data_IF_282366505156
#
_entry.id   IF_282366505156
#
_cell.length_a   1.000
_cell.length_b   1.000
_cell.length_c   1.000
_cell.angle_alpha   90.00
_cell.angle_beta   90.00
_cell.angle_gamma   90.00
#
_symmetry.space_group_name_H-M   'P 1'
#
loop_
_entity.id
_entity.type
_entity.pdbx_description
1 polymer ?
#
# COMPACT_ATOMS: atom_id res chain seq x y z
N UNK A 1 -2.34 -2.59 10.16
CA UNK A 1 -0.95 -3.00 9.91
C UNK A 1 -1.34 -4.14 11.24
N UNK A 2 -0.92 -6.10 10.68
CA UNK A 2 -1.82 -6.75 11.48
C UNK A 2 -0.08 -6.91 12.70
N UNK A 3 -0.67 -7.01 13.64
CA UNK A 3 -0.09 -7.22 15.28
C UNK A 3 0.32 -8.69 15.06
N UNK A 4 -0.28 -9.81 14.44
CA UNK A 4 0.23 -11.20 13.93
C UNK A 4 1.67 -10.98 13.36
N UNK A 5 1.57 -10.38 12.44
CA UNK A 5 2.86 -10.39 11.45
C UNK A 5 3.94 -9.31 12.03
N UNK A 6 3.79 -8.55 12.67
CA UNK A 6 4.94 -7.87 13.59
C UNK A 6 5.41 -8.88 14.66
N UNK A 7 4.69 -9.90 15.09
CA UNK A 7 4.75 -10.45 16.59
C UNK A 7 5.68 -11.77 15.85
N UNK A 8 5.43 -11.88 15.17
CA UNK A 8 5.76 -13.19 14.07
C UNK A 8 7.06 -12.49 13.19
N UNK A 9 7.43 -11.43 13.01
CA UNK A 9 8.69 -10.66 12.57
C UNK A 9 9.45 -10.71 13.89
N UNK A 10 9.13 -10.61 14.93
CA UNK A 10 10.03 -10.28 16.13
C UNK A 10 10.49 -11.46 16.52
N UNK A 11 9.51 -13.11 16.57
CA UNK A 11 9.83 -14.07 16.70
C UNK A 11 10.74 -14.60 16.01
N UNK A 12 10.87 -14.70 14.61
CA UNK A 12 12.00 -14.74 13.61
C UNK A 12 13.34 -14.26 14.47
N UNK A 13 13.23 -13.03 13.82
CA UNK A 13 14.23 -12.27 14.45
C UNK A 13 15.06 -12.55 15.57
N UNK A 14 14.67 -12.74 16.55
CA UNK A 14 15.06 -13.42 17.67
C UNK A 14 15.77 -14.48 17.29
N UNK A 15 15.04 -15.63 16.70
CA UNK A 15 15.54 -17.19 16.72
C UNK A 15 16.76 -17.42 15.44
N UNK A 16 16.60 -16.23 15.04
CA UNK A 16 17.80 -15.53 13.91
C UNK A 16 19.23 -15.28 14.17
N UNK A 17 18.55 -14.41 15.29
CA UNK A 17 19.70 -13.69 16.29
C UNK A 17 20.53 -15.01 17.56
N UNK A 18 20.03 -15.93 17.78
CA UNK A 18 20.32 -17.04 18.62
C UNK A 18 20.58 -17.85 17.89
N UNK A 19 21.12 -17.85 16.21
CA UNK A 19 21.70 -18.95 15.59
C UNK A 19 21.41 -19.95 14.95
N UNK A 20 19.95 -19.91 15.23
CA UNK A 20 18.76 -20.84 15.07
C UNK A 20 18.48 -21.22 13.64
N UNK A 21 18.88 -22.64 13.57
CA UNK A 21 19.12 -23.00 11.90
C UNK A 21 17.39 -22.83 11.35
N UNK A 22 17.20 -21.97 10.09
CA UNK A 22 16.15 -21.58 9.68
C UNK A 22 15.39 -22.79 9.12
N UNK A 23 15.43 -24.18 9.16
CA UNK A 23 14.70 -25.34 9.17
C UNK A 23 13.63 -25.53 10.41
N UNK A 24 14.56 -25.05 11.32
CA UNK A 24 14.53 -25.17 13.16
C UNK A 24 12.84 -24.23 13.29
N UNK A 25 13.36 -23.01 12.74
CA UNK A 25 12.66 -21.79 12.55
C UNK A 25 11.10 -22.33 11.67
N UNK A 26 11.13 -22.86 10.64
CA UNK A 26 10.07 -23.54 9.59
C UNK A 26 9.43 -24.37 10.62
N UNK A 27 9.88 -25.24 11.04
CA UNK A 27 9.27 -26.63 11.67
C UNK A 27 8.58 -25.65 13.38
N UNK A 28 9.03 -25.52 14.01
CA UNK A 28 8.77 -24.71 15.30
C UNK A 28 7.86 -23.18 15.48
N UNK A 29 7.39 -22.82 14.27
CA UNK A 29 6.78 -21.37 14.35
C UNK A 29 5.54 -21.92 14.91
N UNK A 30 5.61 -20.91 16.30
CA UNK A 30 4.18 -20.79 16.76
C UNK A 30 3.42 -20.20 16.01
N UNK A 31 1.72 -20.13 16.10
CA UNK A 31 0.90 -19.56 15.53
C UNK A 31 0.65 -17.98 16.19
N UNK A 32 0.58 -16.64 15.40
CA UNK A 32 0.55 -15.95 16.32
C UNK A 32 -0.81 -15.21 15.52
N UNK A 33 -2.00 -15.18 15.89
CA UNK A 33 -3.02 -14.46 15.92
C UNK A 33 -3.61 -12.88 16.11
N UNK A 34 -4.35 -12.30 15.43
CA UNK A 34 -4.51 -10.81 15.21
C UNK A 34 -5.94 -10.87 14.22
N UNK A 35 -6.87 -10.89 14.94
CA UNK A 35 -8.79 -11.24 14.22
C UNK A 35 -8.31 -12.30 13.60
N UNK A 36 -8.93 -12.09 12.12
CA UNK A 36 -8.61 -13.05 11.16
C UNK A 36 -7.46 -13.59 10.57
N UNK A 37 -6.56 -12.95 10.88
CA UNK A 37 -4.98 -13.14 9.95
C UNK A 37 -4.23 -14.06 11.60
N UNK A 38 -3.86 -15.32 10.36
CA UNK A 38 -2.77 -16.26 11.45
C UNK A 38 -1.42 -16.55 10.50
N UNK A 39 -0.38 -16.00 11.31
CA UNK A 39 0.90 -16.38 10.97
C UNK A 39 1.32 -17.75 11.53
N UNK A 40 1.28 -18.29 10.95
CA UNK A 40 2.15 -19.79 11.36
C UNK A 40 3.18 -20.48 10.43
N UNK A 41 3.91 -19.66 9.34
CA UNK A 41 4.43 -20.13 8.05
C UNK A 41 5.89 -19.43 8.21
N UNK A 42 6.63 -19.56 7.96
CA UNK A 42 8.16 -19.10 8.17
C UNK A 42 8.71 -19.70 6.32
N UNK A 43 9.10 -18.56 5.60
CA UNK A 43 9.48 -19.15 4.15
C UNK A 43 10.84 -19.01 4.59
N UNK A 44 12.04 -19.65 4.38
CA UNK A 44 13.46 -19.16 4.19
C UNK A 44 13.66 -18.97 2.75
N UNK A 45 13.91 -17.64 2.69
CA UNK A 45 13.36 -16.95 1.23
C UNK A 45 14.62 -15.67 1.43
N UNK A 46 15.22 -15.02 0.17
CA UNK A 46 16.16 -13.59 0.71
C UNK A 46 14.86 -12.57 -0.33
N UNK A 47 14.46 -11.92 0.41
CA UNK A 47 14.22 -11.70 2.08
C UNK A 47 13.07 -12.89 2.49
N UNK A 48 13.38 -13.05 3.79
CA UNK A 48 12.39 -13.78 4.18
C UNK A 48 11.00 -13.70 4.52
N UNK A 49 10.39 -14.76 4.23
CA UNK A 49 8.89 -14.51 3.87
C UNK A 49 8.08 -14.92 5.02
N UNK A 50 7.20 -14.35 5.96
CA UNK A 50 6.09 -14.95 6.45
C UNK A 50 4.16 -15.28 5.92
N UNK A 51 3.79 -16.48 6.31
CA UNK A 51 3.12 -17.01 6.06
C UNK A 51 1.71 -17.33 7.16
N UNK A 52 0.79 -17.38 6.01
CA UNK A 52 -0.56 -18.20 6.66
C UNK A 52 -1.05 -19.38 6.02
N UNK A 53 -0.55 -20.45 6.45
CA UNK A 53 -1.77 -21.59 6.11
C UNK A 53 -3.15 -21.59 6.23
N UNK A 54 -4.14 -22.18 4.93
CA UNK A 54 -5.28 -22.02 5.42
C UNK A 54 -5.60 -23.76 5.55
N UNK A 55 -6.59 -23.17 6.11
CA UNK A 55 -7.37 -24.33 6.58
C UNK A 55 -8.24 -25.09 5.48
N UNK A 56 -8.84 -24.85 4.73
CA UNK A 56 -9.82 -25.06 3.34
C UNK A 56 -8.41 -23.55 2.37
N UNK A 57 -8.62 -24.86 1.11
CA UNK A 57 -7.96 -24.23 -0.13
C UNK A 57 -9.05 -22.69 -0.41
N UNK A 58 -8.45 -21.80 -0.21
CA UNK A 58 -9.52 -20.32 -0.48
C UNK A 58 -9.32 -20.07 -1.58
N UNK A 59 -8.69 -20.33 -2.55
CA UNK A 59 -8.18 -19.82 -3.53
C UNK A 59 -8.22 -20.58 -5.10
N UNK A 60 -9.05 -21.02 -5.60
CA UNK A 60 -8.61 -22.08 -6.85
C UNK A 60 -7.73 -21.11 -7.96
N UNK A 61 -6.93 -21.52 -8.66
CA UNK A 61 -6.04 -21.09 -9.41
C UNK A 61 -6.90 -21.09 -11.10
N UNK A 62 -7.51 -20.26 -10.84
CA UNK A 62 -8.45 -19.83 -12.79
C UNK A 62 -7.71 -18.76 -13.19
N UNK A 63 -7.97 -18.82 -14.40
CA UNK A 63 -7.68 -17.97 -15.56
C UNK A 63 -7.89 -17.01 -14.91
N UNK A 64 -9.41 -16.74 -14.86
CA UNK A 64 -9.54 -15.33 -13.93
C UNK A 64 -8.54 -14.72 -12.62
N UNK A 65 -8.51 -15.48 -11.56
CA UNK A 65 -7.31 -15.18 -10.80
C UNK A 65 -5.67 -14.97 -11.26
N UNK A 66 -5.54 -15.98 -12.02
CA UNK A 66 -4.03 -15.37 -12.35
C UNK A 66 -4.24 -13.86 -13.27
N UNK A 67 -5.12 -13.24 -13.99
CA UNK A 67 -5.61 -12.21 -14.50
C UNK A 67 -5.67 -11.14 -13.26
N UNK A 68 -6.18 -11.29 -11.94
CA UNK A 68 -6.40 -10.69 -10.69
C UNK A 68 -5.27 -10.17 -10.65
N UNK A 69 -4.26 -11.66 -10.30
CA UNK A 69 -2.87 -11.13 -9.38
C UNK A 69 -2.53 -10.14 -10.40
N UNK A 70 -1.49 -10.82 -11.43
CA UNK A 70 -1.48 -10.01 -12.38
C UNK A 70 -1.22 -8.47 -12.61
N UNK A 71 -2.61 -8.04 -12.29
CA UNK A 71 -3.40 -6.73 -12.44
C UNK A 71 -2.73 -6.12 -11.23
N UNK A 72 -2.78 -6.88 -9.96
CA UNK A 72 -2.63 -6.40 -8.78
C UNK A 72 -0.86 -5.97 -8.00
N UNK A 73 -0.20 -7.18 -8.92
CA UNK A 73 1.18 -6.78 -9.22
C UNK A 73 1.51 -6.02 -9.58
N UNK A 74 0.73 -5.33 -11.01
CA UNK A 74 1.40 -4.51 -11.77
C UNK A 74 0.95 -3.02 -10.94
N UNK A 75 0.20 -3.45 -10.65
CA UNK A 75 -0.23 -1.67 -9.56
C UNK A 75 0.42 -1.26 -8.71
N UNK A 76 1.42 -2.30 -8.17
CA UNK A 76 1.94 -2.14 -6.87
C UNK A 76 3.62 -2.19 -7.44
N UNK A 77 4.07 -2.30 -8.94
CA UNK A 77 5.13 -1.88 -9.23
C UNK A 77 5.83 -3.68 -9.03
N UNK A 78 5.53 -4.71 -9.11
CA UNK A 78 5.89 -5.68 -9.10
C UNK A 78 5.28 -6.69 -10.17
N UNK A 79 5.84 -7.49 -10.68
CA UNK A 79 5.98 -8.90 -11.65
C UNK A 79 5.54 -9.97 -11.21
N UNK A 80 4.70 -10.82 -12.25
CA UNK A 80 3.88 -12.27 -11.57
C UNK A 80 4.96 -13.45 -12.66
N UNK A 81 5.23 -14.57 -11.40
CA UNK A 81 5.98 -15.45 -12.38
C UNK A 81 4.73 -16.49 -11.69
N UNK A 82 4.49 -17.04 -12.51
CA UNK A 82 3.72 -18.35 -12.84
C UNK A 82 4.87 -20.27 -12.59
N UNK A 83 5.04 -20.78 -11.56
CA UNK A 83 5.54 -22.09 -11.43
C UNK A 83 4.72 -23.01 -11.39
N UNK A 84 4.05 -24.10 -12.23
CA UNK A 84 2.72 -24.48 -11.74
C UNK A 84 1.57 -24.06 -10.89
N UNK A 85 1.36 -24.37 -9.87
CA UNK A 85 0.33 -23.76 -9.11
C UNK A 85 0.65 -22.74 -7.39
N UNK A 86 2.03 -22.47 -8.04
CA UNK A 86 2.70 -21.71 -7.53
C UNK A 86 2.65 -19.72 -7.65
N UNK A 87 1.91 -19.19 -7.23
CA UNK A 87 2.61 -17.90 -7.89
C UNK A 87 3.14 -16.89 -7.51
N UNK A 88 4.31 -16.31 -8.21
CA UNK A 88 5.70 -15.38 -6.65
C UNK A 88 5.22 -13.95 -7.62
N UNK A 89 5.53 -13.09 -6.66
CA UNK A 89 5.52 -11.51 -6.50
C UNK A 89 6.72 -11.13 -6.83
N UNK A 90 7.14 -10.86 -8.00
CA UNK A 90 8.36 -10.31 -7.87
C UNK A 90 8.68 -9.05 -8.15
N UNK A 91 9.64 -8.39 -7.56
CA UNK A 91 10.38 -7.12 -7.52
C UNK A 91 11.13 -6.73 -9.32
N UNK A 92 11.17 -5.89 -9.54
CA UNK A 92 11.67 -5.40 -10.70
C UNK A 92 13.11 -5.92 -10.82
N UNK A 93 13.94 -6.20 -9.47
CA UNK A 93 15.14 -6.71 -9.29
C UNK A 93 15.02 -8.00 -9.38
N UNK A 94 13.89 -8.93 -9.57
CA UNK A 94 13.76 -9.95 -9.76
C UNK A 94 13.62 -10.98 -8.12
N UNK A 95 13.56 -10.17 -7.56
CA UNK A 95 13.56 -10.85 -5.84
C UNK A 95 11.90 -11.22 -5.52
N UNK A 96 12.21 -12.11 -5.15
CA UNK A 96 10.29 -12.87 -5.00
C UNK A 96 9.39 -12.11 -3.33
N UNK A 97 8.90 -11.83 -3.91
CA UNK A 97 8.38 -10.71 -2.10
C UNK A 97 7.20 -11.46 -2.05
N UNK A 98 6.39 -12.07 -2.27
CA UNK A 98 5.02 -12.50 -2.18
C UNK A 98 5.02 -14.01 -2.97
N UNK A 99 4.68 -14.74 -1.89
CA UNK A 99 3.91 -16.23 -2.62
C UNK A 99 2.80 -16.66 -2.27
N UNK A 100 1.81 -17.47 -3.36
CA UNK A 100 0.30 -17.31 -3.09
C UNK A 100 0.31 -18.83 -3.94
N UNK A 101 -0.30 -19.41 -3.21
CA UNK A 101 -0.99 -20.95 -3.25
C UNK A 101 -2.41 -21.17 -2.87
N UNK A 102 -3.26 -22.22 -3.36
CA UNK A 102 -4.65 -22.56 -3.04
C UNK A 102 -4.58 -22.61 -1.26
N UNK A 103 -3.33 -23.26 -0.71
CA UNK A 103 -3.52 -23.76 0.78
C UNK A 103 -2.38 -22.75 1.30
N UNK A 104 -1.76 -21.59 0.93
CA UNK A 104 -1.24 -20.69 1.91
C UNK A 104 -0.83 -19.60 0.82
N UNK A 105 -0.32 -18.42 1.66
CA UNK A 105 0.58 -17.10 1.18
C UNK A 105 1.18 -16.51 2.31
N UNK A 106 2.28 -16.00 1.78
CA UNK A 106 3.22 -15.92 2.46
C UNK A 106 3.64 -13.90 1.45
N UNK A 107 4.09 -13.54 2.30
CA UNK A 107 4.64 -11.81 1.87
C UNK A 107 5.70 -11.52 2.62
N UNK A 108 7.02 -10.56 2.31
CA UNK A 108 7.94 -10.06 3.08
C UNK A 108 7.35 -8.57 3.59
N UNK A 109 6.46 -8.36 3.87
CA UNK A 109 5.97 -7.03 4.20
C UNK A 109 4.55 -7.39 4.74
N UNK A 110 4.38 -6.80 6.18
CA UNK A 110 2.71 -6.74 7.00
C UNK A 110 1.64 -6.05 5.67
N UNK A 111 2.20 -4.55 4.64
CA UNK A 111 0.87 -4.26 4.30
C UNK A 111 0.97 -5.41 2.72
N UNK A 112 1.73 -5.98 2.46
CA UNK A 112 1.58 -6.95 1.06
C UNK A 112 0.80 -8.38 1.52
N UNK A 113 1.06 -8.56 2.90
CA UNK A 113 0.45 -9.75 3.59
C UNK A 113 -0.91 -9.77 3.63
N UNK A 114 -1.50 -8.43 4.17
CA UNK A 114 -2.75 -7.78 4.90
C UNK A 114 -3.74 -7.85 3.01
N UNK A 115 -2.77 -7.24 2.24
CA UNK A 115 -3.65 -6.80 1.19
C UNK A 115 -3.94 -8.14 0.11
N UNK A 116 -3.02 -9.16 0.43
CA UNK A 116 -3.20 -10.29 -0.35
C UNK A 116 -4.40 -11.29 0.24
N UNK A 117 -4.21 -11.45 1.54
CA UNK A 117 -5.12 -11.76 2.24
C UNK A 117 -6.60 -11.58 2.27
N UNK A 118 -6.62 -10.18 2.12
CA UNK A 118 -8.22 -9.41 2.00
C UNK A 118 -8.68 -9.86 0.34
N UNK A 119 -8.14 -9.75 -0.60
CA UNK A 119 -7.86 -9.03 -1.92
C UNK A 119 -8.33 -10.99 -2.22
N UNK A 120 -7.33 -11.64 -2.29
CA UNK A 120 -7.79 -12.67 -2.91
C UNK A 120 -8.01 -14.25 -2.07
N UNK A 121 -8.16 -14.00 -0.74
CA UNK A 121 -8.17 -15.33 0.55
C UNK A 121 -9.32 -14.59 0.97
N UNK A 122 -10.20 -13.55 0.90
CA UNK A 122 -11.58 -12.67 1.42
C UNK A 122 -11.43 -12.65 2.57
N UNK A 123 -9.74 -12.58 3.50
CA UNK A 123 -9.89 -12.76 4.75
C UNK A 123 -10.33 -10.95 5.37
N UNK A 124 -11.71 -10.72 5.97
CA UNK A 124 -11.98 -9.59 6.74
C UNK A 124 -12.00 -8.37 5.56
N UNK A 125 -12.89 -8.38 4.06
CA UNK A 125 -13.05 -7.76 2.96
C UNK A 125 -12.95 -6.34 3.60
N UNK A 126 -12.25 -5.58 3.37
CA UNK A 126 -12.66 -4.35 3.37
C UNK A 126 -13.07 -3.43 1.79
N UNK A 127 -13.97 -2.63 1.77
CA UNK A 127 -14.35 -1.80 0.93
C UNK A 127 -12.80 -1.41 -0.52
N UNK A 128 -12.11 -0.80 0.20
CA UNK A 128 -10.82 -0.91 -0.78
C UNK A 128 -10.31 -2.12 -1.15
N UNK A 129 -10.36 -3.18 -0.45
CA UNK A 129 -9.64 -4.59 -1.04
C UNK A 129 -10.82 -5.04 -2.20
N UNK A 130 -12.06 -5.18 -2.24
CA UNK A 130 -13.08 -4.93 -3.52
C UNK A 130 -12.91 -3.69 -4.22
N UNK A 131 -12.79 -2.32 -4.16
CA UNK A 131 -12.56 -1.59 -5.01
C UNK A 131 -11.09 -2.00 -6.21
N UNK A 132 -10.34 -2.79 -4.98
CA UNK A 132 -8.53 -2.88 -5.67
C UNK A 132 -8.57 -4.17 -7.06
N UNK A 133 -9.94 -4.43 -6.60
CA UNK A 133 -10.36 -5.54 -8.16
C UNK A 133 -11.15 -5.23 -8.85
N UNK A 134 -11.89 -3.95 -8.84
CA UNK A 134 -12.96 -3.39 -9.75
C UNK A 134 -11.95 -2.18 -11.17
N UNK A 135 -12.18 -1.94 -12.24
CA UNK A 135 -11.88 -1.60 -13.25
C UNK A 135 -13.43 -0.38 -13.28
N UNK A 136 -12.39 0.61 -13.30
CA UNK A 136 -13.42 1.78 -13.49
C UNK A 136 -12.78 3.14 -13.10
N UNK A 137 -12.67 4.62 -13.74
CA UNK A 137 -13.15 5.99 -13.23
C UNK A 137 -14.02 5.82 -11.75
N UNK A 138 -14.54 5.09 -11.37
CA UNK A 138 -15.67 4.77 -9.68
C UNK A 138 -14.74 4.45 -9.12
N UNK A 139 -14.06 3.67 -9.42
CA UNK A 139 -12.86 2.75 -8.29
C UNK A 139 -11.84 4.04 -7.85
N UNK A 140 -11.09 4.64 -8.78
CA UNK A 140 -10.52 5.72 -8.18
C UNK A 140 -11.26 7.03 -7.03
N UNK A 141 -12.90 7.08 -7.54
CA UNK A 141 -13.54 7.89 -6.64
C UNK A 141 -13.96 7.12 -5.57
N UNK A 142 -14.14 6.36 -5.57
CA UNK A 142 -14.74 5.46 -4.43
C UNK A 142 -13.43 5.40 -3.48
N UNK A 143 -11.95 4.76 -3.71
CA UNK A 143 -11.18 4.56 -2.40
C UNK A 143 -10.67 6.31 -1.92
N UNK A 144 -10.76 7.46 -2.86
CA UNK A 144 -10.66 8.70 -2.47
C UNK A 144 -12.17 8.81 -1.37
N UNK A 145 -13.20 8.32 -1.81
CA UNK A 145 -14.15 8.44 -0.59
C UNK A 145 -14.02 7.60 1.09
N UNK A 146 -13.65 5.78 0.56
CA UNK A 146 -13.17 5.11 1.40
C UNK A 146 -12.14 5.80 2.23
N UNK A 147 -11.31 6.23 2.55
CA UNK A 147 -9.85 6.59 3.20
C UNK A 147 -10.24 8.20 3.77
N UNK A 148 -10.92 8.22 5.07
CA UNK A 148 -11.12 9.48 5.55
C UNK A 148 -10.26 10.52 5.72
N UNK A 149 -8.90 9.79 5.81
CA UNK A 149 -7.81 11.03 5.63
C UNK A 149 -7.59 11.33 4.05
N UNK A 150 -7.88 10.53 3.44
CA UNK A 150 -7.63 10.91 1.97
C UNK A 150 -8.75 12.02 1.60
N UNK A 151 -9.86 11.53 2.34
CA UNK A 151 -10.99 12.33 1.75
C UNK A 151 -10.79 13.95 2.40
N UNK A 152 -10.54 13.55 3.87
CA UNK A 152 -9.73 14.94 3.60
C UNK A 152 -8.86 15.51 3.30
N UNK A 153 -7.84 15.19 2.89
CA UNK A 153 -6.77 15.93 2.39
C UNK A 153 -7.43 16.43 0.32
N UNK A 154 -7.90 15.47 0.25
CA UNK A 154 -8.63 16.04 -0.96
C UNK A 154 -9.74 17.01 -0.52
N UNK A 155 -10.05 17.15 -0.13
CA UNK A 155 -11.52 18.44 0.40
C UNK A 155 -10.72 19.07 0.61
N UNK A 156 -9.66 19.18 1.24
CA UNK A 156 -8.41 20.49 1.35
C UNK A 156 -7.45 20.95 0.50
N UNK A 157 -7.20 20.23 -0.50
CA UNK A 157 -7.01 20.68 -1.51
C UNK A 157 -7.56 20.68 -2.82
N UNK A 158 -8.85 20.56 -2.69
CA UNK A 158 -9.90 21.31 -4.14
C UNK A 158 -10.49 22.61 -3.26
N UNK A 159 -10.40 22.67 -1.87
CA UNK A 159 -10.57 23.86 -1.11
C UNK A 159 -9.42 25.01 -1.57
N UNK A 160 -8.33 24.68 -1.25
CA UNK A 160 -7.67 25.59 -0.81
C UNK A 160 -7.28 25.99 -2.55
N UNK A 161 -7.42 24.82 -3.59
CA UNK A 161 -7.65 25.47 -5.07
C UNK A 161 -9.17 26.01 -5.70
N UNK A 162 -9.43 25.80 -5.31
CA UNK A 162 -10.99 26.46 -5.64
C UNK A 162 -10.78 27.55 -5.01
N UNK A 163 -10.70 27.67 -3.50
CA UNK A 163 -10.77 29.18 -2.88
C UNK A 163 -10.19 30.09 -3.74
N UNK A 164 -9.00 30.08 -3.96
CA UNK A 164 -8.29 31.37 -4.14
C UNK A 164 -8.92 31.47 -5.85
N UNK A 165 -9.10 30.84 -7.05
CA UNK A 165 -9.57 30.86 -7.77
C UNK A 165 -11.00 31.44 -8.22
N UNK A 166 -12.15 30.71 -7.00
CA UNK A 166 -13.49 31.89 -6.43
C UNK A 166 -13.65 32.97 -6.17
N UNK A 167 -12.65 33.38 -5.22
CA UNK A 167 -12.33 34.59 -4.95
C UNK A 167 -11.80 35.76 -5.93
N UNK A 168 -11.09 35.32 -6.67
CA UNK A 168 -10.00 35.90 -8.04
C UNK A 168 -11.30 35.86 -9.16
N UNK A 169 -12.28 35.34 -9.22
CA UNK A 169 -13.78 35.04 -10.08
C UNK A 169 -14.76 36.12 -9.77
N UNK A 170 -15.05 36.18 -8.05
CA UNK A 170 -15.92 36.98 -7.79
C UNK A 170 -15.62 38.18 -7.77
N UNK A 171 -13.88 38.74 -7.49
CA UNK A 171 -13.66 40.12 -7.59
C UNK A 171 -13.42 40.83 -8.71
N UNK A 172 -13.36 39.58 -10.11
CA UNK A 172 -13.40 40.39 -10.75
C UNK A 172 -14.84 40.33 -11.49
N UNK A 173 -16.13 39.58 -10.81
CA UNK A 173 -17.31 39.95 -11.58
C UNK A 173 -17.95 40.72 -10.62
N UNK A 174 -17.51 41.48 -9.31
CA UNK A 174 -18.24 42.30 -8.60
C UNK A 174 -17.26 44.02 -8.77
N UNK A 175 -16.07 43.56 -8.98
CA UNK A 175 -15.15 44.85 -9.14
C UNK A 175 -15.11 45.31 -10.74
N UNK A 176 -16.00 46.02 -11.16
CA UNK A 176 -15.80 47.26 -12.70
C UNK A 176 -14.86 48.29 -11.81
N UNK A 177 -13.82 47.69 -12.32
CA UNK A 177 -12.62 48.72 -11.45
C UNK A 177 -12.37 49.70 -12.77
N UNK A 178 -12.74 51.31 -12.46
CA UNK A 178 -12.59 52.57 -13.96
C UNK A 178 -10.58 52.74 -13.53
N UNK A 179 -9.98 52.03 -12.44
CA UNK A 179 -8.46 52.29 -12.43
C UNK A 179 -7.56 51.33 -12.56
N UNK A 180 -7.71 49.70 -12.11
CA UNK A 180 -6.92 48.97 -12.68
C UNK A 180 -6.88 48.49 -13.79
N UNK A 181 -6.10 48.00 -14.68
CA UNK A 181 -6.46 47.51 -16.04
C UNK A 181 -6.18 45.96 -15.82
N UNK A 182 -7.14 45.37 -16.57
CA UNK A 182 -7.12 44.01 -16.39
C UNK A 182 -6.32 43.25 -16.69
N UNK A 183 -5.08 43.52 -16.96
CA UNK A 183 -4.07 42.33 -16.62
C UNK A 183 -3.71 42.36 -15.19
N UNK A 184 -3.45 43.36 -14.64
CA UNK A 184 -2.87 43.14 -13.44
C UNK A 184 -3.87 42.41 -12.28
N UNK A 185 -5.25 42.37 -12.71
CA UNK A 185 -6.05 41.38 -12.22
C UNK A 185 -5.80 39.66 -12.73
N UNK A 186 -5.21 39.61 -13.89
CA UNK A 186 -4.89 38.14 -14.06
C UNK A 186 -3.59 37.67 -14.03
N UNK A 187 -2.39 39.09 -12.99
CA UNK A 187 -1.64 38.38 -12.74
C UNK A 187 -1.24 38.38 -11.19
N UNK A 188 -2.37 38.79 -10.60
CA UNK A 188 -2.24 38.74 -9.44
C UNK A 188 -3.29 37.12 -8.85
N UNK A 189 -3.90 36.53 -10.25
CA UNK A 189 -4.25 35.55 -9.84
C UNK A 189 -3.50 34.43 -10.20
N UNK A 190 -2.70 34.59 -10.94
CA UNK A 190 -1.50 33.61 -11.18
C UNK A 190 -0.31 33.44 -10.02
N UNK A 191 0.04 34.84 -9.32
CA UNK A 191 0.74 34.68 -8.19
C UNK A 191 -0.17 34.09 -6.72
N UNK A 192 -1.39 34.16 -6.78
CA UNK A 192 -2.10 33.83 -5.96
C UNK A 192 -2.22 31.96 -5.74
N UNK A 193 -2.51 31.66 -6.81
CA UNK A 193 -2.09 30.18 -7.51
C UNK A 193 -0.95 29.45 -6.97
N UNK A 194 0.18 30.33 -7.83
CA UNK A 194 1.69 29.59 -7.45
C UNK A 194 1.94 29.65 -5.95
N UNK A 195 1.23 31.20 -5.05
CA UNK A 195 1.48 30.70 -3.50
C UNK A 195 0.38 29.58 -2.43
N UNK A 196 -0.73 29.22 -3.52
CA UNK A 196 -1.28 28.32 -2.79
C UNK A 196 -0.82 26.99 -3.53
N UNK A 197 0.03 26.63 -4.60
CA UNK A 197 0.77 25.10 -5.13
C UNK A 197 1.95 25.31 -3.64
N UNK A 198 2.56 26.21 -3.50
CA UNK A 198 3.84 26.24 -2.18
C UNK A 198 3.11 25.61 -1.08
N UNK A 199 2.33 26.40 -0.76
CA UNK A 199 2.08 26.30 0.64
C UNK A 199 0.94 25.02 0.65
N UNK A 200 0.54 24.43 -0.26
CA UNK A 200 0.29 22.73 0.02
C UNK A 200 0.97 22.09 -0.06
N UNK A 201 2.33 22.09 -0.54
CA UNK A 201 3.57 21.37 -1.00
C UNK A 201 4.29 21.33 0.32
N UNK A 202 4.38 22.84 1.17
CA UNK A 202 5.04 22.40 2.59
C UNK A 202 3.98 21.80 3.55
N UNK A 203 2.35 22.32 3.55
CA UNK A 203 2.06 21.47 4.18
C UNK A 203 1.96 20.03 4.42
N UNK A 204 2.23 19.39 3.01
CA UNK A 204 2.38 17.76 2.95
C UNK A 204 3.84 17.11 3.59
N UNK A 205 4.87 17.70 3.37
CA UNK A 205 5.80 17.93 3.92
C UNK A 205 5.99 17.77 5.43
N UNK A 206 5.05 18.90 6.18
CA UNK A 206 5.17 18.76 7.65
C UNK A 206 4.30 17.77 8.17
N UNK A 207 3.35 17.84 7.73
CA UNK A 207 2.29 17.00 8.39
C UNK A 207 2.29 15.32 7.75
N UNK A 208 3.01 14.59 7.28
CA UNK A 208 3.49 12.88 6.62
C UNK A 208 4.34 13.18 6.92
N UNK A 209 5.19 13.14 7.89
CA UNK A 209 6.73 12.45 7.42
C UNK A 209 6.75 10.90 7.29
N UNK A 210 5.61 10.35 7.57
CA UNK A 210 6.05 8.93 7.75
C UNK A 210 5.75 7.87 5.96
N UNK A 211 5.45 8.99 4.87
CA UNK A 211 5.56 8.63 3.82
C UNK A 211 7.24 8.71 3.35
N UNK A 212 7.81 8.98 3.92
CA UNK A 212 10.21 8.33 3.88
C UNK A 212 10.05 7.14 4.34
N UNK A 213 9.17 6.78 5.31
CA UNK A 213 10.35 5.15 6.39
C UNK A 213 9.18 4.31 5.67
N UNK A 214 10.10 3.51 5.11
CA UNK A 214 10.07 1.91 4.59
C UNK A 214 10.15 0.99 5.62
N UNK A 215 9.14 0.56 6.96
CA UNK A 215 9.46 -1.04 6.99
C UNK A 215 9.48 -1.69 5.90
N UNK A 216 10.89 -2.30 5.58
CA UNK A 216 11.05 -3.71 5.03
C UNK A 216 11.96 -4.76 5.98
N UNK A 217 11.05 -5.91 5.41
CA UNK A 217 11.75 -7.39 6.12
C UNK A 217 13.39 -7.60 5.84
N UNK A 218 13.68 -6.76 4.59
CA UNK A 218 14.85 -6.41 3.89
C UNK A 218 16.24 -6.19 5.40
N UNK A 219 15.35 -5.83 6.19
CA UNK A 219 15.99 -5.98 7.58
C UNK A 219 16.55 -6.92 8.82
N UNK A 220 15.98 -8.44 7.97
CA UNK A 220 16.44 -9.31 8.85
C UNK A 220 17.39 -9.75 7.86
N UNK A 221 17.98 -9.06 6.87
CA UNK A 221 19.06 -9.81 6.45
C UNK A 221 20.34 -9.38 7.64
N UNK A 222 21.00 -10.97 7.78
CA UNK A 222 21.85 -10.73 8.57
C UNK A 222 23.50 -10.42 8.04
N UNK A 223 23.95 -9.94 8.76
CA UNK A 223 25.33 -9.52 8.76
C UNK A 223 26.25 -10.99 7.51
N UNK A 224 26.93 -10.74 6.90
CA UNK A 224 27.59 -11.86 6.78
C UNK A 224 28.50 -12.07 7.49
N UNK A 225 28.15 -13.36 8.51
CA UNK A 225 29.55 -13.83 9.04
C UNK A 225 30.53 -13.47 8.38
N UNK A 226 32.34 -13.41 8.59
CA UNK A 226 33.49 -13.08 8.35
C UNK A 226 33.99 -14.34 8.18
#
# INVERSE_FOLDING_TARGET
MSEAFVKAYKHVREQLEKNTPETVIQEKMPEFRDGVFVVNRYVPSDPPMLGMALKNPGVQITRETIVRVERFAKRRGLLMQTEGENIYLVSKDGVKRAWLRPDFFAATTPPLFEAIGKVFYNLSPDLVSQLELSDGWDSSIARLLADKLMLTKATVALFFLFSPALWVAVSLFLTESLFYPRWVLVASGVVALAAALYLIRLYLRENFPELSEKIDTARLKRRPAL
#
